data_IF_374560752120
#
_entry.id   IF_374560752120
#
_cell.length_a   1.000
_cell.length_b   1.000
_cell.length_c   1.000
_cell.angle_alpha   90.00
_cell.angle_beta   90.00
_cell.angle_gamma   90.00
#
_symmetry.space_group_name_H-M   'P 1'
#
loop_
_entity.id
_entity.type
_entity.pdbx_description
1 polymer ?
#
# COMPACT_ATOMS: atom_id res chain seq x y z
N UNK A 1 18.89 3.87 8.26
CA UNK A 1 18.59 5.33 8.61
C UNK A 1 17.85 5.96 9.82
N UNK A 2 18.31 6.22 10.99
CA UNK A 2 17.59 6.38 12.48
C UNK A 2 16.18 7.12 12.22
N UNK A 3 15.59 7.46 11.52
CA UNK A 3 14.42 8.06 11.39
C UNK A 3 13.65 7.39 9.47
N UNK A 4 13.73 6.36 9.19
CA UNK A 4 13.33 5.73 7.81
C UNK A 4 11.23 6.01 8.75
N UNK A 5 11.03 6.83 8.70
CA UNK A 5 9.18 7.40 9.14
C UNK A 5 8.81 6.55 7.58
N UNK A 6 9.26 7.03 6.48
CA UNK A 6 8.23 7.04 5.36
C UNK A 6 8.99 5.62 5.28
N UNK A 7 9.72 4.82 5.62
CA UNK A 7 9.58 2.86 5.10
C UNK A 7 7.99 2.78 5.85
N UNK A 8 7.85 3.16 7.17
CA UNK A 8 6.58 2.70 7.88
C UNK A 8 5.35 2.90 7.33
N UNK A 9 5.53 4.10 6.38
CA UNK A 9 4.03 4.29 5.83
C UNK A 9 4.11 3.14 4.20
N UNK A 10 5.64 3.12 3.40
CA UNK A 10 5.14 2.29 2.52
C UNK A 10 4.69 0.63 3.24
N UNK A 11 5.33 0.40 4.17
CA UNK A 11 5.27 -0.61 4.91
C UNK A 11 3.57 -1.17 5.06
N UNK A 12 3.14 0.09 5.86
CA UNK A 12 1.70 -0.23 5.49
C UNK A 12 0.87 -0.15 4.56
N UNK A 13 0.67 0.38 4.00
CA UNK A 13 0.41 0.57 1.95
C UNK A 13 0.87 -0.92 1.24
N UNK A 14 1.80 -1.57 1.59
CA UNK A 14 2.55 -2.91 1.10
C UNK A 14 1.15 -3.88 2.08
N UNK A 15 1.07 -3.87 3.75
CA UNK A 15 0.15 -4.89 4.04
C UNK A 15 -1.18 -4.89 3.94
N UNK A 16 -1.50 -3.74 3.42
CA UNK A 16 -3.22 -3.71 2.51
C UNK A 16 -3.23 -4.11 1.30
N UNK A 17 -2.19 -3.89 0.22
CA UNK A 17 -2.08 -4.38 -1.38
C UNK A 17 -1.86 -6.10 -0.75
N UNK A 18 -1.30 -6.72 0.38
CA UNK A 18 -0.73 -8.24 0.90
C UNK A 18 -2.50 -8.54 0.90
N UNK A 19 -3.29 -7.87 2.03
CA UNK A 19 -4.47 -8.52 2.64
C UNK A 19 -5.38 -8.27 1.51
N UNK A 20 -5.44 -7.32 0.50
CA UNK A 20 -6.63 -7.32 -0.32
C UNK A 20 -6.21 -7.66 -1.38
N UNK A 21 -5.67 -7.60 -2.04
CA UNK A 21 -5.06 -7.99 -3.30
C UNK A 21 -4.57 -9.74 -3.23
N UNK A 22 -3.80 -10.06 -3.01
CA UNK A 22 -2.37 -11.09 -3.10
C UNK A 22 -3.14 -12.31 -2.08
N UNK A 23 -3.30 -12.04 -1.25
CA UNK A 23 -4.24 -12.83 -0.17
C UNK A 23 -5.12 -14.13 -0.43
N UNK A 24 -5.78 -13.06 -1.01
CA UNK A 24 -7.04 -13.53 -2.24
C UNK A 24 -6.93 -13.74 -3.51
N UNK A 25 -6.11 -13.13 -3.91
CA UNK A 25 -6.24 -13.25 -5.84
C UNK A 25 -5.88 -14.58 -5.98
N UNK A 26 -6.18 -15.09 -7.53
CA UNK A 26 -6.10 -16.34 -7.63
C UNK A 26 -5.20 -15.68 -9.24
N UNK A 27 -4.19 -15.84 -9.57
CA UNK A 27 -3.65 -15.43 -11.02
C UNK A 27 -3.28 -16.12 -11.51
N UNK A 28 -3.62 -15.80 -13.11
CA UNK A 28 -3.30 -17.05 -14.06
C UNK A 28 -2.29 -16.90 -15.07
N UNK A 29 -1.24 -15.86 -14.61
CA UNK A 29 0.16 -15.65 -15.24
C UNK A 29 0.79 -14.25 -14.21
N UNK A 30 1.91 -14.23 -14.63
CA UNK A 30 2.66 -13.45 -13.83
C UNK A 30 2.13 -11.88 -14.91
N UNK A 31 1.84 -11.70 -15.93
CA UNK A 31 1.10 -10.91 -16.39
C UNK A 31 0.10 -10.27 -16.06
N UNK A 32 -0.94 -11.23 -15.56
CA UNK A 32 -2.42 -10.62 -14.58
C UNK A 32 -2.18 -10.34 -13.46
N UNK A 33 -1.27 -11.14 -12.64
CA UNK A 33 -0.91 -10.34 -11.49
C UNK A 33 0.03 -8.73 -11.26
N UNK A 34 0.56 -8.72 -12.51
CA UNK A 34 1.15 -6.98 -12.55
C UNK A 34 -0.07 -6.17 -12.97
N UNK A 35 -1.04 -6.79 -13.49
CA UNK A 35 -2.14 -5.59 -14.09
C UNK A 35 -3.08 -5.47 -13.27
N UNK A 36 -3.04 -6.67 -12.35
CA UNK A 36 -4.27 -6.32 -11.32
C UNK A 36 -3.53 -5.59 -9.94
N UNK A 37 -2.20 -5.87 -9.94
CA UNK A 37 -1.51 -4.81 -9.32
C UNK A 37 -1.96 -2.90 -9.50
N UNK A 38 -1.24 -3.18 -10.79
CA UNK A 38 -1.34 -1.79 -11.70
C UNK A 38 -3.07 -1.11 -11.23
N UNK A 39 -3.99 -2.10 -11.22
CA UNK A 39 -4.81 -1.56 -11.33
C UNK A 39 -5.81 -1.11 -9.72
N UNK A 40 -5.45 -2.17 -9.02
CA UNK A 40 -5.04 -1.80 -7.51
C UNK A 40 -4.80 -0.66 -6.97
N UNK A 41 -3.56 -0.01 -7.61
CA UNK A 41 -3.28 0.70 -6.99
C UNK A 41 -4.23 2.34 -7.56
N UNK A 42 -4.42 2.72 -8.91
CA UNK A 42 -5.55 2.84 -9.25
C UNK A 42 -6.64 3.07 -8.44
N UNK A 43 -7.06 2.12 -8.20
CA UNK A 43 -8.40 2.08 -7.34
C UNK A 43 -8.40 2.76 -6.33
N UNK A 44 -7.06 2.18 -5.71
CA UNK A 44 -6.62 2.83 -3.92
C UNK A 44 -6.48 4.48 -4.27
N UNK A 45 -5.96 5.07 -5.22
CA UNK A 45 -5.52 6.07 -5.81
C UNK A 45 -6.81 6.99 -5.50
N UNK A 46 -7.70 6.32 -6.32
CA UNK A 46 -8.87 7.03 -6.60
C UNK A 46 -9.99 7.01 -5.51
N UNK A 47 -9.70 6.22 -4.24
CA UNK A 47 -11.55 6.07 -3.58
C UNK A 47 -10.76 5.81 -2.06
N UNK A 48 -9.44 5.62 -1.88
CA UNK A 48 -8.90 5.14 -0.75
C UNK A 48 -7.64 5.82 0.00
N UNK A 49 -6.91 6.68 -1.17
CA UNK A 49 -6.03 7.45 -0.74
C UNK A 49 -6.50 9.13 -0.26
N UNK A 50 -6.71 9.31 1.22
CA UNK A 50 -7.21 10.16 2.07
C UNK A 50 -5.57 10.48 2.82
N UNK A 51 -5.12 12.09 2.79
CA UNK A 51 -3.96 12.26 3.51
C UNK A 51 -4.01 11.60 4.56
N UNK A 52 -3.07 10.85 4.76
CA UNK A 52 -2.66 10.35 6.32
C UNK A 52 -2.30 11.31 7.31
N UNK A 53 -3.25 12.09 7.83
CA UNK A 53 -2.87 12.98 9.14
C UNK A 53 -1.67 11.86 9.60
N UNK A 54 -0.35 12.80 9.71
CA UNK A 54 0.80 12.69 10.27
C UNK A 54 0.37 13.19 11.77
N UNK A 55 0.51 12.52 12.76
CA UNK A 55 0.57 13.22 14.22
C UNK A 55 2.37 12.52 14.76
N UNK A 56 2.84 13.92 14.62
CA UNK A 56 4.21 13.76 14.68
C UNK A 56 4.28 14.01 15.96
N UNK A 57 4.06 13.20 16.88
CA UNK A 57 4.50 13.71 18.39
C UNK A 57 5.92 13.30 18.73
N UNK A 58 6.57 14.23 17.85
CA UNK A 58 7.81 14.52 18.85
C UNK A 58 7.78 14.92 19.97
N UNK A 59 7.95 13.86 21.21
CA UNK A 59 8.58 13.99 22.59
C UNK A 59 9.56 14.85 22.07
N UNK A 60 9.38 16.16 22.76
CA UNK A 60 10.45 17.63 23.23
C UNK A 60 10.60 16.91 24.38
#
# INVERSE_FOLDING_TARGET
PKHASWMNRVEIWLSILVRKLLKRGNFLSLHDLRDQILAFIAYYNRTMAKPIKWTYTGLI
#
